data_IF_440581899448
#
_entry.id   IF_440581899448
#
_cell.length_a   1.000
_cell.length_b   1.000
_cell.length_c   1.000
_cell.angle_alpha   90.00
_cell.angle_beta   90.00
_cell.angle_gamma   90.00
#
_symmetry.space_group_name_H-M   'P 1'
#
loop_
_entity.id
_entity.type
_entity.pdbx_description
1 polymer ?
#
# COMPACT_ATOMS: atom_id res chain seq x y z
N UNK A 1 -6.57 -4.54 5.90
CA UNK A 1 -6.25 -2.90 6.94
C UNK A 1 -4.96 -3.40 8.21
N UNK A 2 -5.41 -4.11 9.39
CA UNK A 2 -4.58 -4.33 10.29
C UNK A 2 -3.35 -4.88 9.91
N UNK A 3 -2.94 -5.84 9.22
CA UNK A 3 -1.67 -5.99 8.63
C UNK A 3 -0.77 -5.07 7.68
N UNK A 4 -1.44 -4.20 7.43
CA UNK A 4 -0.92 -2.80 6.38
C UNK A 4 -0.54 -2.09 7.51
N UNK A 5 -1.33 -1.78 8.48
CA UNK A 5 -0.91 -0.79 9.55
C UNK A 5 0.94 -1.24 10.51
N UNK A 6 0.56 -3.10 10.58
CA UNK A 6 1.05 -3.71 11.25
C UNK A 6 2.92 -3.45 10.46
N UNK A 7 2.86 -3.93 9.70
CA UNK A 7 3.74 -3.69 8.51
C UNK A 7 4.69 -2.42 8.31
N UNK A 8 3.55 -1.49 8.27
CA UNK A 8 4.21 0.25 8.12
C UNK A 8 4.92 0.44 9.64
N UNK A 9 3.90 -0.01 10.33
CA UNK A 9 5.16 0.22 11.90
C UNK A 9 5.95 -0.73 11.70
N UNK A 10 6.18 -1.69 11.47
CA UNK A 10 7.41 -2.44 11.56
C UNK A 10 8.32 -1.72 10.23
N UNK A 11 8.48 -0.95 9.64
CA UNK A 11 8.88 -0.18 8.96
C UNK A 11 9.79 0.89 8.99
N UNK A 12 9.28 1.14 10.58
CA UNK A 12 9.27 2.01 11.34
C UNK A 12 8.80 3.78 11.47
N UNK A 13 7.19 3.61 10.82
CA UNK A 13 6.52 4.52 11.14
C UNK A 13 6.30 4.36 12.47
N UNK A 14 5.88 5.73 12.78
CA UNK A 14 5.13 6.14 14.35
C UNK A 14 3.90 5.65 14.28
N UNK A 15 3.73 4.95 14.95
CA UNK A 15 2.28 5.66 15.64
C UNK A 15 1.09 5.77 14.56
N UNK A 16 0.20 7.04 14.48
CA UNK A 16 -0.31 7.77 13.58
C UNK A 16 -0.28 7.57 12.04
N UNK A 17 1.10 8.06 12.15
CA UNK A 17 1.59 7.90 10.48
C UNK A 17 1.71 6.40 10.49
N UNK A 18 1.58 5.36 10.88
CA UNK A 18 1.63 4.12 10.21
C UNK A 18 0.05 3.77 10.20
N UNK A 19 -0.78 4.21 10.89
CA UNK A 19 -2.22 3.86 10.73
C UNK A 19 -2.99 4.85 9.65
N UNK A 20 -2.35 5.94 9.38
CA UNK A 20 -2.82 7.17 8.42
C UNK A 20 -2.45 6.23 7.06
N UNK A 21 -1.45 6.28 6.87
CA UNK A 21 -0.08 5.48 5.32
C UNK A 21 -0.77 4.11 4.97
N UNK A 22 -1.07 3.43 5.75
CA UNK A 22 -1.87 2.04 5.33
C UNK A 22 -3.58 2.17 5.32
N UNK A 23 -4.08 3.38 5.60
CA UNK A 23 -5.52 3.68 5.53
C UNK A 23 -5.53 4.07 4.00
N UNK A 24 -4.67 5.07 3.58
CA UNK A 24 -4.54 5.76 2.63
C UNK A 24 -4.28 4.58 1.57
N UNK A 25 -3.33 3.91 1.23
CA UNK A 25 -2.81 2.77 0.49
C UNK A 25 -3.66 1.77 0.55
N UNK A 26 -4.30 1.08 1.56
CA UNK A 26 -5.39 0.30 1.84
C UNK A 26 -6.58 0.49 0.41
N UNK A 27 -7.13 2.01 0.93
CA UNK A 27 -8.52 2.64 -0.11
C UNK A 27 -7.79 3.22 -1.08
N UNK A 28 -6.96 3.49 -1.71
CA UNK A 28 -5.82 3.46 -3.11
C UNK A 28 -5.93 1.91 -3.74
N UNK A 29 -5.49 0.76 -2.84
CA UNK A 29 -5.26 -0.19 -3.76
C UNK A 29 -6.98 -1.02 -3.60
N UNK A 30 -8.38 -0.56 -2.78
CA UNK A 30 -9.27 -0.54 -2.62
C UNK A 30 -9.66 0.00 -4.53
N UNK A 31 -9.39 1.10 -4.71
CA UNK A 31 -9.83 2.02 -6.10
C UNK A 31 -9.39 1.19 -7.28
N UNK A 32 -8.27 0.78 -7.18
CA UNK A 32 -7.60 0.67 -8.31
C UNK A 32 -8.07 -0.94 -8.29
N UNK A 33 -8.32 -1.84 -7.44
CA UNK A 33 -9.04 -2.61 -7.82
C UNK A 33 -10.60 -2.95 -8.12
N UNK A 34 -11.32 -1.68 -8.09
CA UNK A 34 -12.29 -1.67 -8.62
C UNK A 34 -12.72 -1.39 -9.81
N UNK A 35 -11.65 -1.12 -10.32
CA UNK A 35 -11.11 -0.90 -11.98
C UNK A 35 -12.00 -1.81 -12.51
N UNK A 36 -11.48 -3.35 -12.12
CA UNK A 36 -12.12 -4.91 -12.83
C UNK A 36 -13.50 -5.02 -12.14
N UNK A 37 -13.92 -4.03 -11.06
CA UNK A 37 -15.75 -4.19 -10.68
C UNK A 37 -15.20 -3.94 -9.45
N UNK A 38 -16.62 -3.44 -9.05
CA UNK A 38 -16.49 -2.66 -7.43
C UNK A 38 -17.39 -3.83 -6.63
N UNK A 39 -18.48 -4.55 -7.37
CA UNK A 39 -19.56 -5.45 -6.64
C UNK A 39 -18.71 -6.57 -6.27
N UNK A 40 -18.75 -6.95 -5.13
CA UNK A 40 -18.00 -8.60 -5.06
C UNK A 40 -16.44 -8.69 -4.95
N UNK A 41 -15.91 -7.16 -4.79
CA UNK A 41 -14.69 -7.41 -4.12
C UNK A 41 -13.94 -8.14 -3.02
N UNK A 42 -13.38 -8.95 -3.12
CA UNK A 42 -12.68 -9.53 -2.17
C UNK A 42 -11.48 -8.84 -1.56
N UNK A 43 -10.97 -8.81 -0.19
CA UNK A 43 -9.65 -8.56 0.76
C UNK A 43 -8.80 -8.74 -0.22
N UNK A 44 -8.65 -10.18 -0.92
CA UNK A 44 -7.39 -10.67 -1.32
C UNK A 44 -7.04 -9.81 -2.88
N UNK A 45 -8.09 -9.11 -3.46
CA UNK A 45 -7.92 -8.76 -4.87
C UNK A 45 -6.95 -7.36 -4.92
N UNK A 46 -6.88 -7.33 -3.61
CA UNK A 46 -5.95 -5.72 -2.98
C UNK A 46 -4.24 -6.14 -3.06
N UNK A 47 -4.56 -7.59 -2.90
CA UNK A 47 -2.85 -8.05 -2.54
C UNK A 47 -1.71 -7.55 -3.75
N UNK A 48 -2.47 -7.39 -5.06
CA UNK A 48 -1.17 -6.98 -6.06
C UNK A 48 -1.30 -5.28 -6.03
N UNK A 49 -2.29 -4.87 -5.86
CA UNK A 49 -1.99 -3.49 -6.15
C UNK A 49 -1.39 -2.78 -4.67
N UNK A 50 -1.71 -3.38 -3.56
CA UNK A 50 -1.04 -3.16 -2.28
C UNK A 50 0.32 -3.61 -2.51
N UNK A 51 0.87 -4.51 -3.15
CA UNK A 51 2.19 -4.69 -3.47
C UNK A 51 3.17 -3.95 -4.29
N UNK A 52 2.24 -3.33 -5.21
CA UNK A 52 2.49 -2.16 -6.43
C UNK A 52 2.83 -0.56 -5.47
N UNK A 53 1.83 -0.55 -4.40
CA UNK A 53 1.50 1.11 -3.71
C UNK A 53 3.32 0.89 -2.82
N UNK A 54 3.36 0.14 -2.21
CA UNK A 54 4.35 0.09 -1.65
C UNK A 54 5.76 -0.47 -1.64
N UNK A 55 5.58 -0.68 -2.72
CA UNK A 55 7.28 -0.95 -3.22
C UNK A 55 7.36 -0.30 -4.75
N UNK A 56 8.04 0.67 -4.64
CA UNK A 56 8.37 1.89 -5.54
C UNK A 56 9.42 1.70 -6.36
N UNK A 57 9.03 1.09 -8.26
CA UNK A 57 9.73 1.09 -8.91
C UNK A 57 11.31 1.45 -8.54
N UNK A 58 11.92 0.89 -8.17
CA UNK A 58 13.61 1.11 -7.80
C UNK A 58 14.30 1.81 -8.92
N UNK A 59 13.86 1.50 -10.19
CA UNK A 59 14.29 2.29 -11.37
C UNK A 59 14.16 3.38 -12.05
N UNK A 60 13.51 4.11 -11.04
CA UNK A 60 12.46 5.06 -11.57
C UNK A 60 13.51 6.24 -10.19
N UNK A 61 13.91 5.52 -9.22
CA UNK A 61 14.64 6.49 -8.12
C UNK A 61 16.46 6.68 -8.88
N UNK A 62 16.20 8.11 -9.05
CA UNK A 62 17.45 8.61 -9.65
C UNK A 62 18.91 8.15 -8.36
N UNK A 63 19.62 7.82 -9.18
CA UNK A 63 20.88 7.29 -8.68
C UNK A 63 21.62 7.12 -7.11
N UNK A 64 21.10 9.10 -7.35
CA UNK A 64 21.63 9.98 -6.09
C UNK A 64 20.89 9.70 -4.54
N UNK A 65 19.73 8.81 -4.59
CA UNK A 65 18.65 8.93 -3.87
C UNK A 65 18.76 7.20 -3.31
N UNK A 66 18.91 6.65 -4.27
CA UNK A 66 18.92 5.34 -3.41
C UNK A 66 19.62 5.06 -2.34
N UNK A 67 19.03 4.37 -1.15
CA UNK A 67 19.64 4.09 0.40
C UNK A 67 21.24 3.32 -0.08
#
# INVERSE_FOLDING_TARGET
>A
LTGVVVAMRAGGLDAFDAASAAALVHSLAGDAAAGAGERGLLPSDLFAELRALVNPDTSLIPERSRP
#
